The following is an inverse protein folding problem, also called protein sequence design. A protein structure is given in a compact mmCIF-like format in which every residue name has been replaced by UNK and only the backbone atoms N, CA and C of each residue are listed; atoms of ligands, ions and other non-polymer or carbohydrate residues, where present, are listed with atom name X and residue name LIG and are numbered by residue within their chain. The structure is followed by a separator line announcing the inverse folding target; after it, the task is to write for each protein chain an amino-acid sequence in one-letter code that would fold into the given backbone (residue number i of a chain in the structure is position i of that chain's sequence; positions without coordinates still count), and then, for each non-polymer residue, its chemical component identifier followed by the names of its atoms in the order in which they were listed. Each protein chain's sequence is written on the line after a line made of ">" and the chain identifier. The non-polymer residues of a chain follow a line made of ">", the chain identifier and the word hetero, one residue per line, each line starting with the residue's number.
data_IF_413887724301
#
_entry.id   IF_413887724301
#
_cell.length_a   1.000
_cell.length_b   1.000
_cell.length_c   1.000
_cell.angle_alpha   90.00
_cell.angle_beta   90.00
_cell.angle_gamma   90.00
#
_symmetry.space_group_name_H-M   'P 1'
#
loop_
_entity.id
_entity.type
_entity.pdbx_description
1 polymer ?
#
# COMPACT_ATOMS: atom_id res chain seq x y z
N UNK A 1 -43.75 11.05 -41.72
CA UNK A 1 -43.47 11.63 -40.88
C UNK A 1 -42.37 11.35 -39.74
N UNK A 2 -41.81 10.26 -39.60
CA UNK A 2 -40.87 9.55 -38.30
C UNK A 2 -38.99 9.99 -39.01
N UNK A 3 -39.05 9.75 -40.33
CA UNK A 3 -37.89 9.77 -41.25
C UNK A 3 -37.56 11.51 -41.09
N UNK A 4 -38.48 12.35 -41.35
CA UNK A 4 -38.47 13.65 -41.53
C UNK A 4 -38.00 14.45 -40.18
N UNK A 5 -38.88 14.00 -38.94
CA UNK A 5 -38.36 14.22 -37.57
C UNK A 5 -36.99 13.85 -37.06
N UNK A 6 -36.53 12.71 -37.48
CA UNK A 6 -35.31 12.02 -37.27
C UNK A 6 -34.05 13.29 -38.06
N UNK A 7 -34.31 13.37 -39.36
CA UNK A 7 -33.22 13.92 -39.92
C UNK A 7 -33.68 15.57 -39.59
N UNK A 8 -34.48 16.26 -39.09
CA UNK A 8 -34.72 17.53 -38.74
C UNK A 8 -33.79 17.30 -37.12
N UNK A 9 -34.25 16.34 -35.88
CA UNK A 9 -33.17 16.31 -35.37
C UNK A 9 -31.82 16.22 -35.62
N UNK A 10 -31.60 15.17 -36.66
CA UNK A 10 -29.98 15.34 -36.55
C UNK A 10 -29.36 16.46 -36.89
N UNK A 11 -30.09 17.25 -37.88
CA UNK A 11 -29.30 18.50 -38.37
C UNK A 11 -29.27 19.43 -37.09
N UNK A 12 -30.22 19.29 -36.11
CA UNK A 12 -30.45 20.49 -34.84
C UNK A 12 -29.43 19.92 -33.89
N UNK A 13 -29.28 18.79 -33.52
CA UNK A 13 -28.07 18.29 -33.11
C UNK A 13 -26.30 18.57 -33.62
N UNK A 14 -26.59 18.25 -35.06
CA UNK A 14 -25.07 18.70 -35.94
C UNK A 14 -25.04 20.31 -35.95
N UNK A 15 -25.90 21.30 -35.76
CA UNK A 15 -25.50 22.68 -35.70
C UNK A 15 -25.09 22.88 -34.56
N UNK A 16 -25.67 22.53 -33.11
CA UNK A 16 -25.75 22.77 -31.38
C UNK A 16 -24.12 22.02 -31.21
N UNK A 17 -23.30 21.20 -32.00
CA UNK A 17 -22.65 20.83 -31.90
C UNK A 17 -21.71 21.41 -32.32
N UNK A 18 -21.16 22.54 -33.48
CA UNK A 18 -20.88 23.13 -34.26
C UNK A 18 -20.66 24.57 -33.60
N UNK A 19 -21.88 24.81 -32.92
CA UNK A 19 -22.22 26.10 -32.26
C UNK A 19 -21.31 25.96 -30.66
N UNK A 20 -21.22 24.90 -30.31
CA UNK A 20 -20.59 24.57 -29.23
C UNK A 20 -19.18 24.76 -29.71
N UNK A 21 -18.37 23.99 -30.42
CA UNK A 21 -17.08 23.99 -31.11
C UNK A 21 -16.66 25.34 -31.42
N UNK A 22 -17.37 25.86 -32.03
CA UNK A 22 -16.97 27.88 -32.34
C UNK A 22 -17.09 28.49 -31.30
N UNK A 23 -17.57 27.89 -30.21
CA UNK A 23 -17.37 28.64 -28.71
C UNK A 23 -16.20 28.62 -28.25
N UNK A 24 -16.20 27.14 -28.44
CA UNK A 24 -14.47 26.26 -27.69
C UNK A 24 -13.30 26.72 -28.29
N UNK A 25 -13.46 26.99 -29.69
CA UNK A 25 -12.17 27.27 -30.39
C UNK A 25 -11.62 28.95 -30.10
N UNK A 26 -12.60 29.65 -29.55
CA UNK A 26 -12.13 31.17 -29.06
C UNK A 26 -11.24 31.09 -27.92
N UNK A 27 -10.92 29.83 -26.82
CA UNK A 27 -10.25 29.23 -26.07
C UNK A 27 -8.74 29.04 -26.13
N UNK A 28 -7.98 29.83 -25.90
CA UNK A 28 -6.29 29.48 -26.34
C UNK A 28 -5.69 27.89 -26.14
N UNK A 29 -6.39 27.50 -25.19
CA UNK A 29 -6.35 26.28 -24.66
C UNK A 29 -6.25 25.57 -25.52
N UNK A 30 -7.66 25.59 -26.00
CA UNK A 30 -8.51 24.17 -26.64
C UNK A 30 -7.96 24.40 -28.02
N UNK A 31 -7.78 25.97 -28.53
CA UNK A 31 -6.88 26.39 -29.94
C UNK A 31 -5.91 25.35 -30.10
N UNK A 32 -4.70 25.40 -29.02
CA UNK A 32 -3.40 25.15 -29.14
C UNK A 32 -3.46 23.39 -28.82
N UNK A 33 -4.50 22.61 -28.04
CA UNK A 33 -4.75 21.10 -28.13
C UNK A 33 -4.77 20.50 -29.38
N UNK A 34 -6.12 21.19 -29.95
CA UNK A 34 -6.79 21.32 -31.48
C UNK A 34 -5.65 20.92 -32.68
N UNK A 35 -4.60 22.04 -32.95
CA UNK A 35 -3.42 22.34 -33.58
C UNK A 35 -2.64 20.69 -33.55
N UNK A 36 -2.70 20.25 -32.60
CA UNK A 36 -1.68 18.95 -32.43
C UNK A 36 -2.22 17.76 -32.66
N UNK A 37 -3.50 17.71 -32.85
CA UNK A 37 -4.26 16.95 -33.30
C UNK A 37 -4.37 16.52 -34.93
N UNK A 38 -3.82 15.54 -35.38
CA UNK A 38 -4.17 15.36 -37.01
C UNK A 38 -5.58 14.34 -37.32
N UNK A 39 -6.96 15.41 -37.15
CA UNK A 39 -7.54 14.64 -37.67
C UNK A 39 -8.62 15.89 -38.46
N UNK A 40 -9.57 15.70 -39.35
CA UNK A 40 -10.36 16.90 -39.53
C UNK A 40 -11.70 17.69 -38.85
N UNK A 41 -11.45 18.69 -38.95
CA UNK A 41 -12.78 19.77 -38.17
C UNK A 41 -13.75 18.81 -38.07
N UNK A 42 -14.64 17.99 -38.69
CA UNK A 42 -15.58 17.29 -38.68
C UNK A 42 -15.61 16.26 -37.99
N UNK A 43 -14.31 15.66 -37.60
CA UNK A 43 -14.14 14.54 -36.49
C UNK A 43 -14.45 15.08 -34.78
N UNK A 44 -13.44 16.41 -34.88
CA UNK A 44 -12.87 17.30 -33.82
C UNK A 44 -14.07 17.76 -33.03
N UNK A 45 -15.10 18.15 -34.05
CA UNK A 45 -16.70 18.57 -33.49
C UNK A 45 -17.65 17.64 -32.86
N UNK A 46 -17.19 16.19 -32.61
CA UNK A 46 -17.54 15.01 -31.93
C UNK A 46 -17.58 14.98 -30.87
N UNK A 47 -16.01 15.19 -30.74
CA UNK A 47 -15.19 15.09 -29.16
C UNK A 47 -15.36 16.48 -28.18
N UNK A 48 -15.82 17.80 -28.74
CA UNK A 48 -15.64 19.27 -28.47
C UNK A 48 -15.68 19.52 -26.53
N UNK A 49 -16.62 18.65 -26.31
CA UNK A 49 -16.44 18.34 -24.59
C UNK A 49 -14.97 17.45 -23.87
N UNK A 50 -14.89 16.62 -24.63
CA UNK A 50 -13.67 16.14 -24.42
C UNK A 50 -12.54 16.89 -24.25
N UNK A 51 -12.14 17.57 -25.39
CA UNK A 51 -11.36 18.43 -25.71
C UNK A 51 -11.12 19.41 -24.78
N UNK A 52 -12.15 19.60 -25.01
CA UNK A 52 -12.01 20.91 -23.80
C UNK A 52 -11.60 20.61 -22.03
N UNK A 53 -11.99 19.56 -21.85
CA UNK A 53 -11.62 18.94 -20.66
C UNK A 53 -10.29 18.61 -20.65
N UNK A 54 -9.82 17.90 -21.82
CA UNK A 54 -7.81 17.90 -22.02
C UNK A 54 -7.40 19.40 -21.92
N UNK A 55 -8.07 19.98 -22.53
CA UNK A 55 -7.55 21.20 -22.86
C UNK A 55 -6.46 21.97 -21.76
N UNK A 56 -8.06 21.84 -20.85
CA UNK A 56 -7.78 22.80 -19.56
C UNK A 56 -6.94 22.15 -18.03
N UNK A 57 -6.89 20.29 -18.43
CA UNK A 57 -5.95 19.86 -17.98
C UNK A 57 -4.66 19.56 -18.01
N UNK A 58 -4.25 19.66 -19.34
CA UNK A 58 -2.67 19.93 -20.14
C UNK A 58 -2.17 21.19 -19.75
N UNK A 59 -3.63 22.32 -19.88
CA UNK A 59 -2.59 24.07 -19.17
C UNK A 59 -2.44 23.60 -17.44
N UNK A 60 -3.44 23.17 -17.29
CA UNK A 60 -3.41 23.20 -15.57
C UNK A 60 -1.65 22.58 -15.50
N UNK A 61 -1.26 21.67 -15.69
CA UNK A 61 0.16 20.65 -15.91
C UNK A 61 0.79 21.64 -16.61
N UNK A 62 1.16 22.53 -17.13
CA UNK A 62 1.93 23.71 -17.36
C UNK A 62 2.72 24.41 -16.12
N UNK A 63 1.87 24.47 -15.06
CA UNK A 63 2.15 25.68 -14.77
C UNK A 63 1.61 24.16 -12.64
N UNK A 64 2.20 23.21 -13.52
CA UNK A 64 1.86 22.25 -12.01
C UNK A 64 3.41 22.04 -11.38
N UNK A 65 3.47 22.60 -9.97
CA UNK A 65 4.63 22.89 -9.03
C UNK A 65 4.94 21.08 -8.14
N UNK A 66 3.70 20.24 -8.50
CA UNK A 66 4.06 19.06 -7.48
C UNK A 66 2.65 18.10 -7.40
N UNK A 67 2.66 17.16 -7.04
CA UNK A 67 1.29 16.25 -6.68
C UNK A 67 0.64 16.95 -5.87
N UNK A 68 0.51 17.38 -4.60
CA UNK A 68 -0.02 18.04 -3.65
C UNK A 68 -0.59 18.92 -4.13
N UNK A 69 -0.38 19.90 -5.13
CA UNK A 69 -0.82 21.56 -5.81
C UNK A 69 -1.36 20.93 -6.71
N UNK A 70 -1.58 19.80 -7.37
CA UNK A 70 -2.14 19.25 -9.08
C UNK A 70 -3.60 19.56 -8.58
N UNK A 71 -3.86 20.40 -9.99
CA UNK A 71 -5.34 20.89 -9.92
C UNK A 71 -6.13 19.95 -10.71
N UNK A 72 -5.63 18.94 -11.45
CA UNK A 72 -6.80 17.93 -12.11
C UNK A 72 -7.74 16.80 -11.37
N UNK A 73 -8.77 16.80 -11.89
CA UNK A 73 -10.11 16.02 -11.20
C UNK A 73 -9.23 14.61 -10.97
N UNK A 74 -8.48 14.05 -11.93
CA UNK A 74 -7.42 12.78 -11.61
C UNK A 74 -6.36 13.54 -11.12
N UNK A 75 -6.13 13.67 -9.65
CA UNK A 75 -4.53 13.77 -9.19
C UNK A 75 -3.46 13.20 -9.87
N UNK A 76 -2.46 13.67 -10.37
CA UNK A 76 -1.15 12.72 -10.85
C UNK A 76 -1.68 12.49 -12.33
N UNK A 77 -2.85 12.18 -13.29
CA UNK A 77 -2.89 11.90 -14.28
C UNK A 77 -2.87 13.28 -15.39
N UNK A 78 -3.07 13.12 -16.58
CA UNK A 78 -3.73 14.21 -17.60
C UNK A 78 -4.30 12.85 -18.58
N UNK A 79 -5.47 13.88 -18.86
CA UNK A 79 -6.30 13.42 -19.31
C UNK A 79 -5.79 13.68 -21.32
N UNK A 80 -5.73 12.59 -21.91
CA UNK A 80 -5.03 13.35 -23.54
C UNK A 80 -5.72 12.99 -24.60
N UNK A 81 -6.47 12.95 -25.44
CA UNK A 81 -6.56 12.47 -26.88
C UNK A 81 -5.45 12.28 -27.74
N UNK A 82 -5.76 10.82 -28.06
CA UNK A 82 -5.04 9.94 -28.67
C UNK A 82 -5.30 9.51 -30.41
N UNK A 83 -5.05 9.41 -31.52
CA UNK A 83 -5.70 8.87 -32.74
C UNK A 83 -5.22 7.53 -32.45
N UNK A 84 -6.37 6.96 -33.04
CA UNK A 84 -6.40 5.29 -32.61
C UNK A 84 -7.03 4.97 -34.12
N UNK A 85 -6.65 4.13 -35.17
CA UNK A 85 -7.57 3.58 -36.13
C UNK A 85 -8.27 5.17 -36.59
N UNK A 86 -8.12 6.40 -36.93
CA UNK A 86 -8.40 7.17 -37.54
C UNK A 86 -9.94 7.91 -36.52
N UNK A 87 -9.53 7.70 -35.49
CA UNK A 87 -10.46 7.87 -33.99
C UNK A 87 -10.25 8.47 -32.88
N UNK A 88 -10.46 9.49 -32.65
CA UNK A 88 -9.72 10.17 -31.51
C UNK A 88 -10.19 9.63 -30.31
N UNK A 89 -9.53 8.69 -29.68
CA UNK A 89 -9.68 7.96 -28.23
C UNK A 89 -9.06 8.99 -26.92
N UNK A 90 -9.91 8.75 -25.54
CA UNK A 90 -9.36 9.53 -24.77
C UNK A 90 -8.69 8.75 -23.57
N UNK A 91 -7.93 9.37 -22.93
CA UNK A 91 -7.41 8.23 -22.35
C UNK A 91 -6.48 9.35 -20.65
N UNK A 92 -6.27 8.52 -19.37
CA UNK A 92 -5.96 8.96 -18.27
C UNK A 92 -4.42 8.60 -18.45
N UNK A 93 -3.43 9.40 -19.10
CA UNK A 93 -1.90 9.24 -19.06
C UNK A 93 -0.86 9.78 -17.72
N UNK A 94 -0.37 9.15 -17.43
CA UNK A 94 0.47 9.39 -15.93
C UNK A 94 1.18 10.76 -16.02
N UNK A 95 1.29 11.46 -15.01
CA UNK A 95 2.15 13.05 -15.45
C UNK A 95 3.75 12.41 -14.87
N UNK A 96 4.53 13.24 -15.25
CA UNK A 96 5.58 13.12 -14.86
C UNK A 96 6.19 13.07 -13.49
N UNK A 97 5.45 13.83 -12.85
CA UNK A 97 5.79 13.73 -11.45
C UNK A 97 5.03 12.73 -10.49
N UNK A 98 3.87 12.01 -11.03
CA UNK A 98 3.73 10.69 -10.91
C UNK A 98 3.90 9.80 -10.98
N UNK A 99 4.91 9.54 -12.70
CA UNK A 99 5.65 8.83 -12.79
C UNK A 99 7.11 8.74 -11.99
N UNK A 100 7.60 9.99 -11.86
CA UNK A 100 8.69 10.26 -10.86
C UNK A 100 8.15 9.37 -9.34
N UNK A 101 7.27 9.73 -8.68
CA UNK A 101 6.92 9.19 -7.37
C UNK A 101 6.75 7.90 -7.37
N UNK A 102 6.01 7.38 -8.56
CA UNK A 102 6.21 5.78 -8.87
C UNK A 102 7.15 4.84 -8.71
N UNK A 103 8.39 5.89 -9.72
CA UNK A 103 9.57 5.02 -9.60
C UNK A 103 10.29 5.11 -8.32
N UNK A 104 10.27 6.35 -7.68
CA UNK A 104 10.77 6.33 -6.14
C UNK A 104 10.28 5.56 -5.68
N UNK A 105 8.97 5.23 -5.14
CA UNK A 105 8.47 4.29 -4.99
C UNK A 105 8.34 2.64 -5.13
N UNK A 106 8.83 2.33 -6.55
CA UNK A 106 8.65 1.17 -7.05
C UNK A 106 9.32 -0.21 -6.20
N UNK A 107 10.02 0.48 -4.77
CA UNK A 107 10.36 -0.36 -3.93
C UNK A 107 9.47 -1.34 -3.13
N UNK A 108 8.32 -0.33 -3.06
CA UNK A 108 7.06 -1.05 -2.29
C UNK A 108 6.41 -1.98 -3.09
N UNK A 109 6.33 -2.63 -4.42
CA UNK A 109 6.35 -3.88 -5.13
C UNK A 109 6.95 -5.46 -4.58
N UNK A 110 8.41 -4.26 -3.63
CA UNK A 110 9.03 -5.83 -2.77
C UNK A 110 7.72 -6.30 -1.50
N UNK A 111 7.24 -5.56 -1.12
CA UNK A 111 6.37 -5.28 0.19
C UNK A 111 5.26 -5.92 -0.36
N UNK A 112 4.54 -6.72 0.51
CA UNK A 112 3.25 -7.23 0.83
C UNK A 112 2.59 -6.78 2.02
N UNK A 113 1.16 -5.68 1.69
CA UNK A 113 0.70 -5.20 2.97
C UNK A 113 -0.68 -6.02 3.13
N UNK A 114 -0.75 -6.24 4.52
CA UNK A 114 -2.17 -7.18 4.94
C UNK A 114 -3.01 -6.17 5.78
N UNK A 115 -4.11 -5.27 5.31
CA UNK A 115 -5.06 -4.85 6.12
C UNK A 115 -4.04 -3.47 7.04
N UNK A 116 -2.79 -3.10 6.21
CA UNK A 116 -2.18 -1.46 6.78
C UNK A 116 -2.29 -0.34 6.03
N UNK A 117 -2.04 0.70 7.09
CA UNK A 117 -2.86 1.68 6.91
C UNK A 117 -1.30 2.68 5.76
N UNK A 118 -1.77 3.34 4.94
CA UNK A 118 -0.72 4.18 4.00
C UNK A 118 0.06 4.64 4.82
N UNK A 119 -0.02 5.47 5.69
CA UNK A 119 0.86 6.12 6.85
C UNK A 119 2.11 4.92 7.23
N UNK A 120 1.58 3.72 7.63
CA UNK A 120 2.50 3.06 7.90
C UNK A 120 3.47 2.15 6.67
N UNK A 121 2.65 2.29 5.70
CA UNK A 121 3.14 1.75 4.18
C UNK A 121 4.68 2.45 3.67
N UNK A 122 4.11 3.94 4.46
CA UNK A 122 5.09 4.95 3.68
C UNK A 122 5.93 5.71 4.61
N UNK A 123 6.33 4.60 5.84
CA UNK A 123 7.18 4.80 6.75
C UNK A 123 8.56 5.02 6.86
N UNK A 124 9.21 5.57 7.13
CA UNK A 124 10.56 6.21 6.26
C UNK A 124 11.68 6.49 7.72
N UNK A 125 12.98 5.71 7.37
CA UNK A 125 13.68 5.64 8.15
C UNK A 125 14.00 7.25 9.02
N UNK A 126 14.22 7.93 7.52
CA UNK A 126 14.87 9.20 8.16
C UNK A 126 14.11 10.07 8.77
N UNK A 127 12.38 9.72 8.38
CA UNK A 127 11.44 10.54 9.61
C UNK A 127 11.13 10.16 11.15
N UNK A 128 12.22 9.04 11.48
CA UNK A 128 11.82 8.50 13.43
C UNK A 128 12.86 9.74 13.51
N UNK A 129 12.19 10.75 14.73
CA UNK A 129 12.79 11.65 15.71
C UNK A 129 14.00 10.52 16.47
N UNK A 130 15.01 11.12 16.58
CA UNK A 130 15.89 10.40 17.51
C UNK A 130 15.87 10.99 19.07
N UNK A 131 14.90 11.95 18.67
CA UNK A 131 15.01 13.06 20.17
C UNK A 131 14.68 11.87 21.61
N UNK A 132 13.84 11.18 21.38
CA UNK A 132 13.12 10.05 22.49
C UNK A 132 14.17 9.12 22.51
N UNK A 133 15.28 9.45 23.80
CA UNK A 133 16.01 8.35 24.49
C UNK A 133 15.38 6.86 23.98
N UNK A 134 14.07 7.05 24.81
CA UNK A 134 13.35 5.68 24.51
C UNK A 134 13.08 4.74 23.66
N UNK A 135 13.68 5.43 22.41
CA UNK A 135 13.79 5.04 21.05
C UNK A 135 14.75 4.44 20.83
N UNK A 136 15.75 5.30 21.18
CA UNK A 136 17.39 5.06 20.43
C UNK A 136 17.88 3.12 20.57
N UNK A 137 17.64 2.37 21.59
CA UNK A 137 18.11 1.02 21.51
C UNK A 137 17.71 0.59 20.52
N UNK A 138 16.13 0.86 19.87
CA UNK A 138 15.32 0.31 19.03
C UNK A 138 15.96 0.80 17.67
N UNK A 139 15.82 1.99 17.49
CA UNK A 139 16.20 2.58 16.14
C UNK A 139 17.95 1.88 16.07
N UNK A 140 18.98 1.74 16.85
CA UNK A 140 20.09 1.20 16.75
C UNK A 140 19.73 -0.18 16.40
N UNK A 141 19.20 -1.04 16.94
CA UNK A 141 18.73 -2.02 16.43
C UNK A 141 18.35 -2.38 15.35
N UNK A 142 17.44 -1.68 14.75
CA UNK A 142 17.02 -1.63 13.48
C UNK A 142 18.22 -0.98 12.12
N UNK A 143 18.78 -0.07 12.63
CA UNK A 143 19.51 -0.05 11.99
C UNK A 143 20.88 -0.62 11.84
N UNK A 144 21.36 -1.21 12.59
CA UNK A 144 22.17 -2.76 12.97
C UNK A 144 21.90 -3.23 11.92
N UNK A 145 20.32 -3.85 11.83
CA UNK A 145 20.13 -4.91 11.27
C UNK A 145 19.97 -4.62 9.69
N UNK A 146 19.89 -3.59 9.38
CA UNK A 146 19.40 -3.20 7.57
C UNK A 146 21.19 -3.13 7.30
N UNK A 147 22.66 -2.97 8.32
CA UNK A 147 23.84 -2.97 7.83
C UNK A 147 24.07 -4.51 7.72
N UNK A 148 23.95 -5.13 8.81
CA UNK A 148 24.64 -6.74 9.09
C UNK A 148 23.45 -7.84 8.04
N UNK A 149 22.49 -7.47 7.20
CA UNK A 149 21.49 -8.50 6.64
C UNK A 149 22.65 -8.72 5.39
N UNK A 150 22.57 -10.14 4.94
CA UNK A 150 22.00 -11.37 5.72
C UNK A 150 22.61 -12.09 6.73
N UNK A 151 23.42 -11.54 7.59
CA UNK A 151 24.36 -11.99 8.60
C UNK A 151 23.26 -12.24 9.91
N UNK A 152 22.19 -11.44 10.00
CA UNK A 152 21.24 -11.15 10.81
C UNK A 152 20.60 -12.81 11.24
N UNK A 153 20.70 -13.67 12.37
CA UNK A 153 19.95 -14.58 12.45
C UNK A 153 18.51 -14.28 13.35
N UNK A 154 18.02 -13.36 14.01
CA UNK A 154 17.14 -13.23 14.38
C UNK A 154 16.38 -11.95 13.97
N UNK A 155 14.93 -11.62 14.07
CA UNK A 155 14.13 -10.97 13.96
C UNK A 155 14.23 -10.14 15.72
N UNK A 156 12.98 -9.31 15.66
CA UNK A 156 12.57 -8.58 16.54
C UNK A 156 10.96 -8.65 16.83
N UNK A 157 11.01 -8.96 18.33
CA UNK A 157 9.56 -9.19 19.22
C UNK A 157 9.77 -7.52 19.66
N UNK A 158 9.21 -6.49 19.44
CA UNK A 158 9.08 -5.38 19.69
C UNK A 158 7.61 -5.44 20.91
N UNK A 159 7.50 -4.91 21.81
CA UNK A 159 6.09 -4.68 23.12
C UNK A 159 6.34 -3.48 23.67
N UNK A 160 5.34 -2.70 23.84
CA UNK A 160 5.44 -1.46 24.83
C UNK A 160 3.92 -0.67 24.41
N UNK A 161 3.81 0.01 25.16
CA UNK A 161 2.66 0.94 25.09
C UNK A 161 2.14 1.13 23.85
N UNK A 162 0.46 1.48 23.53
CA UNK A 162 0.21 1.73 22.31
C UNK A 162 0.29 3.01 21.78
N UNK A 163 0.71 3.40 20.98
CA UNK A 163 0.68 4.70 19.93
C UNK A 163 1.88 5.26 20.06
N UNK A 164 3.28 4.24 20.58
CA UNK A 164 4.37 4.51 20.78
C UNK A 164 5.63 4.23 19.52
N UNK A 165 5.01 4.07 18.69
CA UNK A 165 5.28 3.75 17.46
C UNK A 165 5.61 2.58 16.62
N UNK A 166 5.68 1.30 17.32
CA UNK A 166 6.38 0.27 17.23
C UNK A 166 6.25 -0.18 15.44
N UNK A 167 5.06 -0.78 14.95
CA UNK A 167 4.88 -0.81 13.56
C UNK A 167 5.26 0.23 12.51
N UNK A 168 5.23 1.84 12.76
CA UNK A 168 5.96 2.45 11.92
C UNK A 168 7.28 2.31 12.15
N UNK A 169 8.44 2.32 13.02
CA UNK A 169 9.77 1.96 13.07
C UNK A 169 10.13 0.74 12.69
N UNK A 170 9.59 -0.60 12.51
CA UNK A 170 9.94 -1.79 11.75
C UNK A 170 9.31 -1.69 10.33
N UNK A 171 8.03 -0.90 10.23
CA UNK A 171 8.19 -0.80 8.83
C UNK A 171 8.72 0.01 7.91
N UNK A 172 9.15 1.07 8.87
CA UNK A 172 10.07 2.06 8.26
C UNK A 172 11.72 0.94 7.76
N UNK A 173 11.96 -0.22 8.61
CA UNK A 173 12.97 -0.83 8.26
C UNK A 173 12.90 -1.54 7.07
N UNK A 174 11.66 -2.53 7.09
CA UNK A 174 11.23 -3.39 5.78
C UNK A 174 11.27 -2.61 4.74
N UNK A 175 11.43 -1.00 4.77
CA UNK A 175 10.87 -0.27 3.39
C UNK A 175 12.30 -0.08 2.94
N UNK A 176 13.41 0.24 3.53
CA UNK A 176 15.00 0.48 3.63
C UNK A 176 15.08 -1.22 2.95
N UNK A 177 15.27 -2.08 3.34
CA UNK A 177 15.43 -3.45 3.45
C UNK A 177 14.58 -3.82 1.71
N UNK A 178 13.45 -3.06 1.37
CA UNK A 178 13.12 -3.21 0.40
C UNK A 178 13.34 -2.61 -0.63
N UNK A 179 14.47 -1.28 -0.60
CA UNK A 179 14.88 -0.65 -1.11
C UNK A 179 16.03 -1.53 -1.90
N UNK A 180 16.66 -2.52 -1.13
CA UNK A 180 18.09 -3.49 -1.12
C UNK A 180 17.59 -4.76 -1.81
N UNK A 181 16.02 -4.25 -2.50
CA UNK A 181 15.36 -5.83 -3.12
C UNK A 181 15.04 -6.69 -2.62
N UNK A 182 14.96 -6.57 -1.35
CA UNK A 182 14.36 -7.69 -0.54
C UNK A 182 13.52 -7.91 -0.22
N UNK A 183 13.06 -8.96 -0.24
CA UNK A 183 11.15 -9.18 -0.36
C UNK A 183 10.42 -9.02 0.99
N UNK A 184 9.41 -8.29 1.16
CA UNK A 184 8.71 -8.70 2.73
C UNK A 184 7.15 -8.39 2.75
N UNK A 185 6.59 -9.11 4.23
CA UNK A 185 5.47 -8.80 4.16
C UNK A 185 5.04 -7.87 5.11
N UNK A 186 4.16 -7.54 5.61
CA UNK A 186 3.38 -6.67 6.58
C UNK A 186 2.39 -7.00 7.14
N UNK A 187 1.50 -7.72 8.01
CA UNK A 187 0.31 -8.03 7.88
C UNK A 187 -0.26 -7.61 9.56
N UNK A 188 -1.40 -7.48 9.59
CA UNK A 188 -1.87 -7.19 11.14
C UNK A 188 -2.91 -8.44 10.77
N UNK A 189 -2.24 -8.78 12.11
CA UNK A 189 -2.60 -10.23 12.37
C UNK A 189 -3.89 -10.12 12.70
N UNK A 190 -4.73 -9.92 13.44
CA UNK A 190 -6.34 -10.16 14.11
C UNK A 190 -7.29 -9.84 12.25
N UNK A 191 -6.78 -9.13 11.72
CA UNK A 191 -7.19 -9.06 10.13
C UNK A 191 -7.16 -10.18 9.58
N UNK A 192 -5.79 -10.42 9.44
CA UNK A 192 -5.33 -11.74 8.80
C UNK A 192 -6.42 -12.84 8.87
N UNK A 193 -6.13 -13.26 10.04
CA UNK A 193 -6.96 -14.27 10.90
C UNK A 193 -8.48 -14.31 10.06
N UNK A 194 -9.05 -13.32 10.96
CA UNK A 194 -10.26 -13.30 10.21
C UNK A 194 -10.58 -13.45 8.29
N UNK A 195 -9.91 -12.94 7.87
CA UNK A 195 -9.50 -13.11 6.30
C UNK A 195 -9.33 -14.48 6.26
N UNK A 196 -8.46 -14.98 6.71
CA UNK A 196 -8.14 -16.86 6.70
C UNK A 196 -9.49 -17.52 6.76
N UNK A 197 -9.79 -17.16 7.58
CA UNK A 197 -10.90 -17.62 8.23
C UNK A 197 -12.01 -17.85 7.10
N UNK A 198 -12.45 -16.50 6.81
CA UNK A 198 -13.81 -16.24 5.46
C UNK A 198 -13.43 -16.93 4.42
N UNK A 199 -12.34 -16.96 3.93
CA UNK A 199 -11.25 -17.32 2.52
C UNK A 199 -11.41 -19.16 2.19
N UNK A 200 -11.98 -19.94 2.68
CA UNK A 200 -11.45 -21.45 3.43
C UNK A 200 -11.85 -22.28 1.84
N UNK A 201 -12.15 -21.08 0.79
CA UNK A 201 -12.64 -21.87 -0.46
C UNK A 201 -11.89 -21.53 -1.87
N UNK A 202 -11.42 -20.14 -1.89
CA UNK A 202 -10.57 -19.99 -3.08
C UNK A 202 -9.10 -19.48 -2.95
N UNK A 203 -8.73 -18.76 -2.27
CA UNK A 203 -7.57 -18.01 -1.91
C UNK A 203 -6.81 -18.30 -0.40
N UNK A 204 -7.26 -18.60 0.22
CA UNK A 204 -6.59 -19.24 1.88
C UNK A 204 -4.78 -19.49 1.22
N UNK A 205 -4.66 -21.05 0.61
CA UNK A 205 -3.88 -20.97 0.58
C UNK A 205 -2.58 -20.76 0.03
N UNK A 206 -3.00 -19.75 -0.92
CA UNK A 206 -1.44 -18.86 -1.26
C UNK A 206 -1.60 -17.85 -0.43
N UNK A 207 -1.99 -16.93 -0.30
CA UNK A 207 -1.73 -16.35 0.97
C UNK A 207 -1.18 -16.40 2.36
N UNK A 208 -1.32 -17.92 2.10
CA UNK A 208 -0.48 -18.12 3.78
C UNK A 208 0.84 -19.12 3.07
N UNK A 209 0.92 -19.43 1.91
CA UNK A 209 1.84 -19.90 1.66
C UNK A 209 2.99 -18.85 1.13
N UNK A 210 2.87 -17.40 0.75
CA UNK A 210 3.07 -16.39 0.95
C UNK A 210 3.77 -15.98 1.83
N UNK A 211 3.17 -15.56 2.82
CA UNK A 211 3.64 -15.14 4.09
C UNK A 211 4.50 -16.03 4.77
N UNK A 212 4.44 -17.25 4.34
CA UNK A 212 4.95 -18.28 5.22
C UNK A 212 6.86 -18.66 4.66
N UNK A 213 7.02 -17.94 3.56
CA UNK A 213 7.98 -18.28 2.56
C UNK A 213 8.63 -16.78 1.97
N UNK A 214 7.99 -15.98 2.79
CA UNK A 214 8.91 -14.42 2.46
C UNK A 214 9.95 -14.63 3.44
N UNK A 215 11.21 -13.59 3.17
CA UNK A 215 12.35 -13.07 3.60
C UNK A 215 12.17 -12.55 4.68
N UNK A 216 11.66 -11.42 4.72
CA UNK A 216 10.98 -11.11 5.77
C UNK A 216 9.50 -11.18 6.76
N UNK A 217 8.99 -11.07 7.33
CA UNK A 217 7.62 -11.28 7.99
C UNK A 217 7.63 -9.90 9.13
N UNK A 218 6.32 -9.39 8.92
CA UNK A 218 6.16 -8.84 10.53
C UNK A 218 4.95 -8.92 10.57
N UNK A 219 4.67 -9.62 11.89
CA UNK A 219 3.28 -10.16 12.29
C UNK A 219 3.01 -9.31 13.28
N UNK A 220 2.08 -7.58 12.82
CA UNK A 220 1.67 -7.03 13.69
C UNK A 220 0.82 -6.77 14.79
N UNK A 221 0.82 -6.39 15.80
CA UNK A 221 -0.35 -6.47 16.91
C UNK A 221 -0.61 -7.76 17.49
N UNK A 222 0.27 -9.23 17.78
CA UNK A 222 -0.30 -10.06 18.06
C UNK A 222 -0.31 -9.98 19.17
N UNK A 223 -1.48 -10.79 19.94
CA UNK A 223 -2.38 -10.37 21.09
C UNK A 223 -3.71 -9.81 21.21
N UNK A 224 -4.16 -9.40 20.22
CA UNK A 224 -4.90 -8.28 20.05
C UNK A 224 -6.09 -9.14 19.59
N UNK A 225 -5.94 -10.45 18.48
CA UNK A 225 -6.99 -11.16 17.93
C UNK A 225 -7.88 -11.81 19.20
N UNK A 226 -8.77 -12.05 18.26
CA UNK A 226 -9.99 -13.36 19.30
C UNK A 226 -9.05 -14.67 19.02
N UNK A 227 -8.55 -15.14 20.50
CA UNK A 227 -7.54 -16.07 20.19
C UNK A 227 -8.43 -17.41 20.20
N UNK A 228 -8.61 -18.79 19.33
CA UNK A 228 -8.94 -19.66 19.16
C UNK A 228 -8.04 -20.99 18.78
N UNK A 229 -8.20 -21.91 18.83
CA UNK A 229 -7.19 -23.33 18.84
C UNK A 229 -6.68 -23.42 17.26
N UNK A 230 -7.50 -22.82 16.64
CA UNK A 230 -7.06 -23.20 14.80
C UNK A 230 -6.13 -21.53 14.82
N UNK A 231 -6.52 -20.76 15.67
CA UNK A 231 -5.44 -19.54 14.91
C UNK A 231 -3.64 -20.04 15.68
N UNK A 232 -3.95 -20.49 16.80
CA UNK A 232 -2.85 -20.17 17.62
C UNK A 232 -2.09 -21.43 17.47
N UNK A 233 -2.33 -22.95 16.85
CA UNK A 233 -2.28 -24.14 16.55
C UNK A 233 -1.71 -23.84 15.05
N UNK A 234 -2.89 -24.11 14.35
CA UNK A 234 -2.78 -24.10 12.65
C UNK A 234 -2.43 -23.02 11.78
N UNK A 235 -2.64 -22.16 12.27
CA UNK A 235 -1.60 -20.71 11.97
C UNK A 235 -0.04 -20.30 12.30
N UNK A 236 -0.26 -19.94 13.70
CA UNK A 236 0.71 -19.17 14.51
C UNK A 236 1.56 -20.52 14.61
N UNK A 237 1.59 -21.51 15.08
CA UNK A 237 2.11 -22.94 14.73
C UNK A 237 2.84 -23.34 13.70
N UNK A 238 2.04 -23.38 13.26
CA UNK A 238 2.48 -23.99 11.28
C UNK A 238 3.38 -22.92 10.88
N UNK A 239 3.23 -21.70 10.77
CA UNK A 239 3.93 -20.32 10.26
C UNK A 239 5.34 -20.23 11.09
N UNK A 240 5.37 -20.24 12.55
CA UNK A 240 6.58 -19.84 13.09
C UNK A 240 7.49 -21.17 13.27
N UNK A 241 6.75 -22.63 12.86
CA UNK A 241 7.68 -23.44 12.87
C UNK A 241 8.47 -23.41 11.28
N UNK A 242 8.02 -23.76 10.13
CA UNK A 242 8.41 -23.74 9.01
C UNK A 242 9.33 -22.18 8.93
N UNK A 243 9.11 -21.09 9.40
CA UNK A 243 10.09 -20.28 9.45
C UNK A 243 10.99 -20.44 10.17
N UNK A 244 11.58 -20.96 11.62
CA UNK A 244 12.34 -21.88 12.20
C UNK A 244 13.30 -22.37 11.55
N UNK A 245 12.77 -23.13 10.80
CA UNK A 245 13.42 -24.41 10.22
C UNK A 245 14.30 -23.64 8.54
N UNK A 246 13.32 -23.08 8.37
CA UNK A 246 13.90 -22.54 6.87
C UNK A 246 14.52 -21.24 7.51
N UNK A 247 15.28 -20.42 8.78
CA UNK A 247 16.05 -19.65 9.26
C UNK A 247 15.15 -18.60 8.35
N UNK A 248 13.87 -17.77 8.24
CA UNK A 248 12.82 -17.02 7.46
C UNK A 248 13.10 -15.73 9.16
N UNK A 249 13.79 -14.56 8.66
CA UNK A 249 13.66 -13.67 9.73
C UNK A 249 12.20 -13.11 9.93
N UNK A 250 11.33 -13.12 11.43
CA UNK A 250 10.44 -12.93 11.45
C UNK A 250 10.01 -11.32 12.73
N UNK A 251 9.41 -10.21 12.34
CA UNK A 251 9.32 -10.05 13.55
C UNK A 251 7.74 -9.54 13.85
N UNK A 252 7.62 -8.98 15.03
CA UNK A 252 6.51 -8.92 15.48
C UNK A 252 6.24 -7.43 16.40
N UNK A 253 4.91 -6.74 16.71
CA UNK A 253 4.73 -6.04 17.38
C UNK A 253 3.55 -6.89 18.28
N UNK A 254 3.92 -5.77 19.28
CA UNK A 254 2.76 -6.14 20.55
C UNK A 254 2.18 -5.33 21.86
N UNK A 255 1.67 -5.31 22.14
CA UNK A 255 0.94 -4.20 23.45
C UNK A 255 1.28 -5.40 24.45
N UNK A 256 1.93 -6.68 24.54
CA UNK A 256 2.48 -7.60 25.63
C UNK A 256 4.00 -7.82 25.37
N UNK A 257 4.11 -7.92 26.50
CA UNK A 257 5.88 -8.53 26.64
C UNK A 257 5.42 -10.01 26.40
N UNK A 258 6.38 -11.16 25.87
CA UNK A 258 6.53 -12.35 25.86
C UNK A 258 5.60 -13.25 26.65
N UNK A 259 6.02 -12.38 28.30
CA UNK A 259 5.41 -13.44 29.63
C UNK A 259 3.72 -13.15 29.49
N UNK A 260 3.55 -12.14 29.02
CA UNK A 260 1.42 -11.71 28.99
C UNK A 260 1.60 -12.07 27.66
N UNK A 261 1.90 -12.28 26.76
CA UNK A 261 1.29 -12.97 25.86
C UNK A 261 1.35 -14.53 25.79
N UNK A 262 2.38 -15.70 26.45
CA UNK A 262 2.16 -16.40 26.72
C UNK A 262 1.12 -17.00 27.83
N UNK A 263 0.65 -16.01 28.62
CA UNK A 263 -0.69 -16.11 29.72
C UNK A 263 -2.04 -16.32 28.66
N UNK A 264 -1.64 -14.88 27.62
CA UNK A 264 -2.85 -15.12 26.35
C UNK A 264 -2.98 -15.96 26.03
N UNK A 265 -2.02 -16.58 25.09
CA UNK A 265 -2.34 -17.70 24.20
C UNK A 265 -2.51 -18.92 25.00
N UNK A 266 -2.49 -19.22 26.33
CA UNK A 266 -3.10 -20.24 27.29
C UNK A 266 -4.95 -20.08 27.42
N UNK A 267 -5.28 -20.39 26.32
CA UNK A 267 -7.16 -20.37 26.38
C UNK A 267 -7.88 -20.39 27.34
N UNK A 268 -7.13 -21.79 27.96
CA UNK A 268 -7.39 -22.08 29.20
C UNK A 268 -6.64 -22.23 30.39
N UNK A 269 -6.78 -23.01 31.63
CA UNK A 269 -6.04 -22.89 32.93
C UNK A 269 -5.46 -24.35 32.48
N UNK A 270 -6.14 -25.24 31.86
CA UNK A 270 -5.99 -26.65 31.50
C UNK A 270 -4.44 -26.70 31.21
N UNK A 271 -3.54 -27.96 31.54
CA UNK A 271 -2.40 -28.11 31.23
C UNK A 271 -2.23 -28.15 30.00
N UNK A 272 -2.66 -29.12 28.78
CA UNK A 272 -2.82 -29.26 27.35
C UNK A 272 -2.45 -27.91 26.81
N UNK A 273 -3.41 -26.72 26.88
CA UNK A 273 -3.59 -25.57 26.51
C UNK A 273 -1.89 -24.86 26.72
N UNK A 274 -1.53 -24.65 28.22
CA UNK A 274 -0.10 -24.11 28.79
C UNK A 274 0.50 -24.64 27.95
N UNK A 275 0.84 -25.92 27.66
CA UNK A 275 2.38 -27.02 27.06
C UNK A 275 2.34 -25.86 25.28
N UNK A 276 0.88 -25.93 24.82
CA UNK A 276 0.91 -25.25 23.39
C UNK A 276 1.28 -23.89 23.62
N UNK A 277 0.90 -23.29 24.18
CA UNK A 277 1.50 -21.90 24.14
C UNK A 277 2.53 -21.64 24.52
N UNK A 278 3.22 -22.12 25.62
CA UNK A 278 4.85 -22.15 25.86
C UNK A 278 5.10 -22.79 24.45
N UNK A 279 5.27 -23.36 23.88
CA UNK A 279 5.55 -24.23 22.67
C UNK A 279 5.84 -22.88 21.33
N UNK A 280 4.98 -22.14 21.49
CA UNK A 280 4.62 -21.30 20.33
C UNK A 280 5.42 -19.99 20.86
N UNK A 281 5.36 -19.79 22.18
CA UNK A 281 6.85 -18.78 22.70
C UNK A 281 7.96 -19.17 22.85
N UNK A 282 8.18 -20.59 22.92
CA UNK A 282 9.19 -20.57 22.70
C UNK A 282 10.34 -20.65 20.84
N UNK A 283 8.88 -21.08 19.94
CA UNK A 283 9.42 -20.55 18.40
C UNK A 283 9.70 -19.00 18.52
N UNK A 284 8.77 -18.16 19.31
CA UNK A 284 8.92 -16.58 19.15
C UNK A 284 10.40 -16.15 19.20
N UNK A 285 10.98 -16.73 20.43
CA UNK A 285 12.29 -16.62 21.64
C UNK A 285 13.49 -17.05 20.81
N UNK A 286 12.90 -18.21 20.02
CA UNK A 286 14.00 -18.84 18.71
C UNK A 286 14.36 -17.65 17.55
N UNK A 287 12.94 -17.57 16.82
CA UNK A 287 13.49 -16.70 15.65
C UNK A 287 13.17 -14.86 16.02
N UNK A 288 13.58 -14.41 17.52
CA UNK A 288 13.42 -12.86 17.66
C UNK A 288 14.15 -12.70 18.89
N UNK A 289 14.75 -11.16 18.94
CA UNK A 289 15.10 -10.67 20.11
C UNK A 289 14.23 -9.70 20.63
N UNK A 290 13.67 -10.09 21.71
CA UNK A 290 12.89 -9.25 22.35
C UNK A 290 13.40 -7.46 22.84
N UNK A 291 12.88 -6.87 22.99
CA UNK A 291 12.83 -5.39 22.90
C UNK A 291 11.19 -4.49 23.45
N UNK A 292 11.83 -3.62 24.55
CA UNK A 292 10.43 -2.92 25.16
C UNK A 292 10.52 -1.53 24.78
N UNK A 293 9.57 -1.04 24.08
CA UNK A 293 9.15 0.62 23.30
C UNK A 293 8.11 1.33 24.42
N UNK A 294 8.47 1.65 25.57
CA UNK A 294 7.60 2.52 25.98
C UNK A 294 7.72 4.04 25.89
N UNK A 295 7.17 4.79 24.85
CA UNK A 295 7.20 6.23 24.67
C UNK A 295 5.56 6.79 24.76
N UNK A 296 5.61 8.33 24.72
CA UNK A 296 5.14 8.83 24.63
C UNK A 296 4.09 8.36 23.16
N UNK A 297 2.26 8.65 23.39
CA UNK A 297 1.27 8.46 22.55
C UNK A 297 1.88 9.63 20.86
N UNK A 298 1.92 8.94 19.61
CA UNK A 298 2.22 9.50 19.05
C UNK A 298 1.26 9.62 17.85
N UNK A 299 -0.12 9.10 18.33
CA UNK A 299 -1.31 9.26 17.36
C UNK A 299 -2.02 10.44 17.59
N UNK A 300 -1.67 10.98 18.92
CA UNK A 300 -2.81 12.44 19.54
C UNK A 300 -1.65 13.84 19.05
#
# INVERSE_FOLDING_TARGET
>A
MKKVKQAINLNQDKQDLLLEYSKAVKDDKFKKLVKTISLSEDELIKYTSKIQTAAIELDHCLNCENLCSCKNEVKGYKYTPEVINGSLTFSYNVCPYLQKDLQENSYQNNLYYFDIPKEIRNAKMSEIYPSDKKRLDVIEYLTDFIDKYPKVEKGLYLNGNFGSGKTYLISAMFNEMAKKNIKGAIIYFPEFLRSLKASFDNNYADKFNYIKKVELLLIDDIGAENLTAWARDEILGSLLQYRMQEGLLTFFTSNMSILELEKHLSLTTNGVDKIKAKRIIERIQQLTTEKTLISKNYRQ
#
